data_IF_319856820246
#
_entry.id   IF_319856820246
#
_cell.length_a   1.000
_cell.length_b   1.000
_cell.length_c   1.000
_cell.angle_alpha   90.00
_cell.angle_beta   90.00
_cell.angle_gamma   90.00
#
_symmetry.space_group_name_H-M   'P 1'
#
loop_
_entity.id
_entity.type
_entity.pdbx_description
1 polymer ?
#
# COMPACT_ATOMS: atom_id res chain seq x y z
N UNK A 1 17.61 -40.45 -40.74
CA UNK A 1 17.30 -41.17 -39.41
C UNK A 1 17.45 -39.82 -38.67
N UNK A 2 16.68 -38.42 -38.98
CA UNK A 2 17.33 -36.98 -38.26
C UNK A 2 16.11 -36.38 -38.09
N UNK A 3 15.16 -37.21 -36.93
CA UNK A 3 14.09 -36.26 -36.92
C UNK A 3 13.65 -36.20 -34.99
N UNK A 4 14.71 -36.76 -34.61
CA UNK A 4 14.33 -37.08 -32.70
C UNK A 4 15.00 -35.41 -32.26
N UNK A 5 15.78 -34.85 -32.79
CA UNK A 5 16.55 -33.22 -32.09
C UNK A 5 15.78 -32.46 -32.02
N UNK A 6 14.80 -32.29 -32.95
CA UNK A 6 13.83 -30.94 -32.78
C UNK A 6 12.25 -31.59 -31.89
N UNK A 7 11.95 -32.39 -31.56
CA UNK A 7 11.17 -33.07 -30.75
C UNK A 7 11.52 -32.67 -29.32
N UNK A 8 12.47 -33.38 -29.00
CA UNK A 8 13.12 -33.13 -27.65
C UNK A 8 13.25 -31.24 -27.44
N UNK A 9 13.36 -30.46 -28.46
CA UNK A 9 14.06 -29.30 -27.97
C UNK A 9 12.77 -28.55 -27.85
N UNK A 10 11.66 -29.03 -28.60
CA UNK A 10 10.50 -28.49 -28.26
C UNK A 10 9.64 -29.24 -26.88
N UNK A 11 9.91 -30.07 -26.76
CA UNK A 11 8.84 -30.97 -25.34
C UNK A 11 9.98 -30.21 -23.96
N UNK A 12 11.44 -29.90 -23.86
CA UNK A 12 12.58 -29.18 -23.24
C UNK A 12 11.78 -27.65 -22.87
N UNK A 13 11.43 -26.93 -24.16
CA UNK A 13 11.40 -26.12 -24.46
C UNK A 13 10.11 -25.72 -23.79
N UNK A 14 8.78 -26.19 -24.20
CA UNK A 14 7.31 -26.52 -23.47
C UNK A 14 7.60 -26.62 -22.03
N UNK A 15 8.44 -27.64 -21.58
CA UNK A 15 8.68 -28.10 -19.97
C UNK A 15 9.14 -27.07 -19.22
N UNK A 16 10.07 -26.20 -19.62
CA UNK A 16 11.05 -25.30 -19.12
C UNK A 16 9.83 -23.84 -18.83
N UNK A 17 9.25 -23.64 -20.03
CA UNK A 17 8.26 -22.24 -20.01
C UNK A 17 7.36 -22.65 -18.97
N UNK A 18 6.96 -24.01 -18.29
CA UNK A 18 5.77 -24.40 -17.91
C UNK A 18 6.26 -24.45 -16.32
N UNK A 19 7.81 -24.64 -16.26
CA UNK A 19 8.10 -24.59 -14.70
C UNK A 19 8.60 -23.05 -14.65
N UNK A 20 8.46 -21.93 -15.00
CA UNK A 20 8.55 -20.72 -15.28
C UNK A 20 7.24 -19.90 -14.71
N UNK A 21 6.58 -20.40 -15.32
CA UNK A 21 5.22 -20.19 -14.94
C UNK A 21 4.53 -20.64 -12.97
N UNK A 22 5.55 -21.70 -13.14
CA UNK A 22 5.45 -22.69 -11.67
C UNK A 22 5.79 -21.32 -10.57
N UNK A 23 6.55 -20.87 -10.92
CA UNK A 23 7.47 -19.41 -9.67
C UNK A 23 6.68 -18.48 -9.78
N UNK A 24 5.99 -17.93 -10.60
CA UNK A 24 4.97 -16.49 -10.74
C UNK A 24 4.00 -16.53 -11.41
N UNK A 25 2.67 -17.06 -10.71
CA UNK A 25 1.48 -17.69 -11.45
C UNK A 25 1.11 -16.34 -11.79
N UNK A 26 0.10 -16.61 -11.97
CA UNK A 26 -1.31 -15.63 -12.39
C UNK A 26 -2.20 -15.68 -10.99
N UNK A 27 -2.31 -17.13 -10.43
CA UNK A 27 -2.94 -17.30 -9.04
C UNK A 27 -2.16 -16.16 -7.87
N UNK A 28 -0.79 -15.83 -7.94
CA UNK A 28 -0.27 -14.69 -7.22
C UNK A 28 -0.16 -13.53 -7.45
N UNK A 29 -1.00 -13.11 -8.45
CA UNK A 29 -1.46 -11.90 -8.63
C UNK A 29 -2.83 -11.90 -7.72
N UNK A 30 -3.94 -12.49 -7.35
CA UNK A 30 -4.67 -12.86 -6.77
C UNK A 30 -3.64 -12.14 -4.90
N UNK A 31 -2.95 -12.61 -4.60
CA UNK A 31 -2.61 -12.46 -3.46
C UNK A 31 -1.96 -11.24 -3.56
N UNK A 32 -1.80 -10.11 -4.82
CA UNK A 32 -1.84 -8.72 -4.56
C UNK A 32 -2.53 -7.90 -4.40
N UNK A 33 -4.06 -8.34 -4.18
CA UNK A 33 -5.41 -7.74 -3.79
C UNK A 33 -4.75 -6.30 -2.96
N UNK A 34 -4.22 -6.11 -2.32
CA UNK A 34 -4.05 -5.17 -1.65
C UNK A 34 -3.55 -4.08 -2.12
N UNK A 35 -2.35 -4.53 -2.84
CA UNK A 35 -1.77 -3.43 -4.08
C UNK A 35 -2.93 -2.95 -5.62
N UNK A 36 -3.85 -4.07 -5.66
CA UNK A 36 -5.01 -3.38 -6.75
C UNK A 36 -5.87 -2.35 -6.20
N UNK A 37 -6.44 -2.89 -4.75
CA UNK A 37 -7.37 -1.94 -3.80
C UNK A 37 -6.47 -0.82 -3.48
N UNK A 38 -5.22 -0.35 -3.85
CA UNK A 38 -5.10 1.00 -3.46
C UNK A 38 -4.66 1.89 -4.70
N UNK A 39 -4.27 1.35 -5.97
CA UNK A 39 -4.40 1.73 -7.27
C UNK A 39 -5.45 2.01 -7.61
N UNK A 40 -6.60 0.98 -7.00
CA UNK A 40 -7.99 1.05 -7.92
C UNK A 40 -8.80 2.89 -6.68
N UNK A 41 -7.97 2.82 -5.86
CA UNK A 41 -8.68 3.75 -4.52
C UNK A 41 -7.96 5.30 -5.05
N UNK A 42 -6.52 4.79 -6.05
CA UNK A 42 -5.59 5.98 -6.12
C UNK A 42 -6.32 6.81 -7.55
N UNK A 43 -6.52 6.05 -8.53
CA UNK A 43 -6.65 6.13 -9.78
C UNK A 43 -8.43 6.81 -9.86
N UNK A 44 -9.47 6.25 -8.80
CA UNK A 44 -10.68 6.70 -8.68
C UNK A 44 -10.58 8.40 -8.44
N UNK A 45 -9.47 8.26 -7.33
CA UNK A 45 -10.14 9.94 -6.53
C UNK A 45 -9.09 10.72 -8.18
N UNK A 46 -8.01 9.92 -8.38
CA UNK A 46 -7.23 11.61 -9.13
C UNK A 46 -7.98 11.46 -10.93
N UNK A 47 -8.75 10.60 -10.88
CA UNK A 47 -9.54 10.40 -12.14
C UNK A 47 -11.12 11.55 -11.93
N UNK A 48 -11.94 11.56 -10.63
CA UNK A 48 -12.40 12.58 -10.77
C UNK A 48 -12.27 13.78 -10.40
N UNK A 49 -11.06 14.38 -9.98
CA UNK A 49 -10.61 15.98 -9.64
C UNK A 49 -9.67 16.11 -11.04
N UNK A 50 -9.25 15.54 -11.56
CA UNK A 50 -8.44 15.84 -12.69
C UNK A 50 -9.64 15.86 -14.10
N UNK A 51 -10.25 14.75 -14.00
CA UNK A 51 -11.38 15.11 -14.74
C UNK A 51 -12.16 16.60 -14.57
N UNK A 52 -12.72 16.87 -13.56
CA UNK A 52 -13.06 17.85 -13.07
C UNK A 52 -12.73 19.37 -13.71
N UNK A 53 -11.66 19.28 -13.45
CA UNK A 53 -10.51 20.07 -13.80
C UNK A 53 -10.45 20.90 -15.06
N UNK A 54 -10.26 19.26 -16.17
CA UNK A 54 -10.52 19.68 -17.36
C UNK A 54 -11.68 20.41 -18.00
N UNK A 55 -12.98 20.03 -17.00
CA UNK A 55 -14.34 19.91 -17.70
C UNK A 55 -14.00 21.34 -17.20
N UNK A 56 -14.40 22.04 -15.92
CA UNK A 56 -14.71 23.51 -15.54
C UNK A 56 -13.42 24.32 -16.23
N UNK A 57 -12.59 24.00 -16.22
CA UNK A 57 -11.58 25.11 -17.23
C UNK A 57 -12.08 25.24 -18.31
N UNK A 58 -12.88 24.57 -19.58
CA UNK A 58 -13.88 25.09 -20.75
C UNK A 58 -15.52 25.84 -20.17
N UNK A 59 -15.31 26.27 -19.25
CA UNK A 59 -16.63 26.93 -18.74
C UNK A 59 -15.88 28.53 -18.34
N UNK A 60 -14.47 28.54 -18.37
CA UNK A 60 -13.94 29.97 -18.11
C UNK A 60 -14.65 30.93 -18.62
N UNK A 61 -14.86 31.02 -20.44
CA UNK A 61 -15.20 32.32 -20.94
C UNK A 61 -17.11 32.42 -20.57
N UNK A 62 -17.32 31.56 -19.53
CA UNK A 62 -19.00 31.40 -19.63
C UNK A 62 -19.12 32.11 -18.60
N UNK A 63 -18.25 32.73 -17.42
CA UNK A 63 -18.08 33.31 -16.15
C UNK A 63 -17.81 35.06 -16.73
N UNK A 64 -19.13 35.97 -16.21
CA UNK A 64 -19.44 37.07 -16.11
C UNK A 64 -19.09 37.67 -14.91
N UNK A 65 -19.35 37.17 -13.81
CA UNK A 65 -19.61 37.65 -12.26
C UNK A 65 -18.29 37.49 -11.81
N UNK A 66 -17.47 38.47 -11.16
CA UNK A 66 -16.68 38.72 -9.96
C UNK A 66 -16.87 37.84 -9.00
N UNK A 67 -17.76 37.31 -7.87
CA UNK A 67 -17.89 36.59 -7.42
C UNK A 67 -18.03 35.07 -7.72
N UNK A 68 -18.34 34.98 -8.76
CA UNK A 68 -18.72 33.59 -9.54
C UNK A 68 -16.96 33.28 -10.13
N UNK A 69 -16.35 34.48 -10.50
CA UNK A 69 -14.85 34.30 -10.82
C UNK A 69 -13.96 33.46 -9.34
N UNK A 70 -14.10 34.62 -8.19
CA UNK A 70 -13.19 33.62 -7.58
C UNK A 70 -13.94 32.18 -7.05
N UNK A 71 -14.71 32.36 -6.92
CA UNK A 71 -15.93 30.94 -6.80
C UNK A 71 -15.22 29.49 -7.64
N UNK A 72 -14.80 29.91 -9.02
CA UNK A 72 -14.16 29.35 -10.36
C UNK A 72 -12.82 28.98 -9.73
N UNK A 73 -11.88 30.24 -10.01
CA UNK A 73 -10.56 30.08 -9.72
C UNK A 73 -10.23 28.95 -7.56
N UNK A 74 -10.83 29.36 -6.83
CA UNK A 74 -11.10 28.68 -5.61
C UNK A 74 -11.45 26.64 -5.60
N UNK A 75 -12.41 26.28 -6.99
CA UNK A 75 -12.55 25.25 -7.13
C UNK A 75 -11.29 24.57 -7.95
N UNK A 76 -10.85 25.37 -9.16
CA UNK A 76 -9.53 24.95 -9.78
C UNK A 76 -8.47 24.63 -8.64
N UNK A 77 -8.04 25.75 -8.09
CA UNK A 77 -6.99 25.81 -6.98
C UNK A 77 -7.52 24.37 -5.88
N UNK A 78 -8.33 24.47 -5.56
CA UNK A 78 -8.85 22.78 -5.03
C UNK A 78 -8.70 21.40 -5.75
N UNK A 79 -8.70 21.32 -6.71
CA UNK A 79 -9.09 20.52 -7.66
C UNK A 79 -7.58 19.82 -7.81
N UNK A 80 -6.74 20.54 -8.24
CA UNK A 80 -5.38 21.24 -8.43
C UNK A 80 -4.72 20.30 -7.06
N UNK A 81 -4.64 20.88 -6.28
CA UNK A 81 -4.34 20.18 -4.71
C UNK A 81 -4.44 18.97 -4.10
N UNK A 82 -5.94 19.07 -4.58
CA UNK A 82 -6.04 17.47 -3.90
C UNK A 82 -5.62 16.29 -4.80
N UNK A 83 -5.82 16.65 -5.99
CA UNK A 83 -5.14 15.42 -7.06
C UNK A 83 -3.57 15.16 -6.65
N UNK A 84 -3.05 16.68 -6.75
CA UNK A 84 -1.35 16.74 -6.72
C UNK A 84 -1.36 15.74 -5.16
N UNK A 85 -1.70 16.34 -4.19
CA UNK A 85 -1.45 15.72 -2.96
C UNK A 85 -1.76 14.13 -2.21
N UNK A 86 -2.84 14.13 -2.94
CA UNK A 86 -3.45 12.37 -3.01
C UNK A 86 -3.02 11.43 -3.85
N UNK A 87 -2.79 12.39 -4.69
CA UNK A 87 -2.30 11.93 -6.10
C UNK A 87 -1.04 11.08 -5.66
N UNK A 88 0.48 12.30 -5.25
CA UNK A 88 1.37 12.22 -5.03
C UNK A 88 1.23 10.73 -4.00
N UNK A 89 0.90 11.41 -2.55
CA UNK A 89 0.70 10.73 -1.49
C UNK A 89 0.31 8.90 -1.53
N UNK A 90 -0.56 8.13 -2.39
CA UNK A 90 -0.89 7.22 -3.14
C UNK A 90 -0.34 6.61 -4.10
N UNK A 91 0.30 7.25 -4.79
CA UNK A 91 1.36 6.94 -5.56
C UNK A 91 2.77 6.63 -5.06
N UNK A 92 3.04 6.97 -3.98
CA UNK A 92 4.04 6.42 -3.29
C UNK A 92 4.03 6.05 -2.62
N UNK A 93 2.80 5.67 -1.98
CA UNK A 93 2.26 4.11 -0.68
C UNK A 93 2.25 3.06 -1.58
N UNK A 94 1.88 3.51 -2.96
CA UNK A 94 1.58 2.11 -3.97
C UNK A 94 3.25 2.17 -4.04
N UNK A 95 4.13 2.29 -4.36
CA UNK A 95 5.42 1.94 -4.70
C UNK A 95 6.29 1.27 -3.32
N UNK A 96 5.93 2.30 -2.16
CA UNK A 96 6.64 1.01 -1.17
C UNK A 96 5.94 0.23 -0.88
N UNK A 97 4.28 -0.25 -1.07
CA UNK A 97 3.43 -1.65 -1.13
C UNK A 97 4.34 -2.83 -1.91
N UNK A 98 4.33 -2.29 -3.31
CA UNK A 98 4.96 -3.45 -4.09
C UNK A 98 6.29 -3.51 -4.24
N UNK A 99 7.40 -2.68 -3.88
CA UNK A 99 8.71 -3.11 -3.34
C UNK A 99 8.46 -4.27 -1.84
N UNK A 100 7.94 -3.68 -1.22
CA UNK A 100 7.67 -4.93 0.04
C UNK A 100 7.13 -5.88 -0.57
N UNK A 101 6.18 -6.17 -0.99
CA UNK A 101 5.43 -7.25 -1.89
C UNK A 101 6.67 -7.94 -2.26
N UNK A 102 7.22 -7.84 -3.48
CA UNK A 102 8.30 -8.48 -4.19
C UNK A 102 9.03 -8.77 -3.33
N UNK A 103 9.62 -8.00 -2.36
CA UNK A 103 10.99 -8.69 -1.56
C UNK A 103 10.20 -9.50 -0.52
N UNK A 104 9.11 -9.16 0.03
CA UNK A 104 8.20 -10.64 0.51
C UNK A 104 8.21 -11.69 -0.23
N UNK A 105 8.35 -12.00 -1.21
CA UNK A 105 7.59 -12.79 -2.44
C UNK A 105 8.97 -13.77 -2.31
N UNK A 106 10.31 -12.79 -2.84
CA UNK A 106 11.48 -13.41 -2.82
C UNK A 106 11.96 -13.63 -1.87
N UNK A 107 11.93 -13.40 -0.55
CA UNK A 107 11.93 -13.88 0.74
C UNK A 107 11.35 -15.95 0.86
N UNK A 108 10.16 -15.58 0.45
CA UNK A 108 9.87 -16.76 0.57
C UNK A 108 10.13 -17.74 -0.57
N UNK A 109 10.52 -17.66 -1.82
CA UNK A 109 10.45 -18.36 -3.06
C UNK A 109 12.19 -18.16 -2.93
N UNK A 110 12.62 -18.18 -2.14
CA UNK A 110 14.22 -17.84 -2.22
C UNK A 110 14.96 -18.92 -2.74
N UNK A 111 14.17 -20.16 -2.19
CA UNK A 111 14.99 -21.73 -2.90
C UNK A 111 14.84 -22.20 -4.35
N UNK A 112 13.25 -21.62 -4.40
CA UNK A 112 13.19 -22.02 -5.87
C UNK A 112 13.74 -21.23 -6.74
N UNK A 113 14.00 -19.58 -6.72
CA UNK A 113 14.62 -18.44 -7.30
C UNK A 113 16.54 -19.13 -7.09
N UNK A 114 16.56 -19.80 -6.47
CA UNK A 114 18.33 -20.16 -6.37
C UNK A 114 18.30 -21.69 -7.03
N UNK A 115 17.50 -22.13 -7.13
CA UNK A 115 17.28 -23.91 -8.01
C UNK A 115 17.13 -23.30 -9.31
N UNK A 116 16.29 -22.21 -9.97
CA UNK A 116 16.10 -21.71 -11.50
C UNK A 116 17.53 -21.04 -11.95
N UNK A 117 18.19 -20.29 -10.70
CA UNK A 117 19.79 -19.72 -11.20
C UNK A 117 20.79 -20.94 -11.23
N UNK A 118 20.50 -21.90 -10.12
CA UNK A 118 21.23 -22.84 -10.47
C UNK A 118 21.47 -23.58 -11.58
N UNK A 119 19.86 -24.16 -12.48
CA UNK A 119 20.13 -24.61 -13.62
C UNK A 119 20.22 -23.45 -15.15
N UNK A 120 20.88 -22.54 -14.75
CA UNK A 120 21.53 -21.65 -15.65
C UNK A 120 20.48 -20.63 -16.14
N UNK A 121 19.38 -20.22 -15.59
CA UNK A 121 18.38 -19.19 -15.90
C UNK A 121 19.35 -17.93 -15.28
N UNK A 122 19.49 -16.98 -16.45
CA UNK A 122 20.03 -15.72 -16.27
C UNK A 122 19.20 -14.91 -15.83
N UNK A 123 19.29 -13.76 -14.78
CA UNK A 123 18.83 -13.32 -14.07
C UNK A 123 17.61 -11.98 -14.52
N UNK A 124 17.94 -11.83 -15.67
CA UNK A 124 16.56 -11.12 -16.62
C UNK A 124 15.76 -11.79 -16.75
N UNK A 125 16.55 -12.87 -17.30
CA UNK A 125 14.72 -14.02 -17.32
C UNK A 125 13.78 -14.33 -16.74
N UNK A 126 14.54 -14.36 -15.16
CA UNK A 126 13.58 -14.79 -14.03
C UNK A 126 13.00 -12.93 -13.59
N UNK A 127 13.63 -12.13 -13.95
CA UNK A 127 13.20 -10.79 -13.67
C UNK A 127 12.38 -10.71 -13.99
N UNK A 128 11.84 -11.26 -15.82
CA UNK A 128 11.27 -10.26 -16.66
C UNK A 128 9.56 -11.26 -15.99
N UNK A 129 9.85 -11.73 -15.07
CA UNK A 129 8.33 -13.01 -14.96
C UNK A 129 7.25 -12.17 -14.03
N UNK A 130 8.41 -11.15 -13.44
CA UNK A 130 7.69 -10.07 -12.26
C UNK A 130 6.99 -9.31 -12.67
N UNK A 131 6.79 -8.81 -14.42
CA UNK A 131 5.82 -8.34 -14.94
C UNK A 131 4.15 -7.93 -14.38
N UNK A 132 4.15 -9.66 -14.12
CA UNK A 132 2.93 -10.28 -13.39
C UNK A 132 2.00 -9.13 -12.45
N UNK A 133 3.22 -8.40 -11.39
CA UNK A 133 2.55 -7.38 -10.47
C UNK A 133 1.89 -6.29 -11.12
N UNK A 134 2.58 -6.41 -12.94
CA UNK A 134 2.07 -4.68 -13.24
C UNK A 134 0.61 -4.91 -13.38
N UNK A 135 0.25 -6.74 -13.98
CA UNK A 135 -1.11 -6.96 -13.92
C UNK A 135 -2.06 -6.27 -12.91
N UNK A 136 -1.46 -6.39 -11.60
CA UNK A 136 -2.50 -6.67 -10.79
C UNK A 136 -2.69 -4.84 -10.20
N UNK A 137 -1.40 -3.81 -10.73
CA UNK A 137 -2.15 -2.32 -10.88
C UNK A 137 -2.66 -2.22 -12.03
N UNK A 138 -2.79 -2.43 -13.08
CA UNK A 138 -3.45 -2.64 -13.90
C UNK A 138 -4.92 -2.54 -14.24
N UNK A 139 -5.37 -3.86 -13.20
CA UNK A 139 -6.55 -4.42 -12.97
C UNK A 139 -6.99 -2.86 -11.88
N UNK A 140 -6.58 -3.03 -10.85
CA UNK A 140 -6.78 -1.71 -10.12
C UNK A 140 -6.95 -0.75 -10.65
N UNK A 141 -6.12 -0.07 -11.87
CA UNK A 141 -6.52 1.26 -12.20
C UNK A 141 -7.74 1.43 -13.12
N UNK A 142 -7.88 0.17 -14.20
CA UNK A 142 -8.73 0.28 -15.02
C UNK A 142 -10.52 -0.39 -13.84
N UNK A 143 -9.97 -0.85 -12.75
CA UNK A 143 -11.75 -0.80 -11.88
C UNK A 143 -11.55 0.61 -11.43
N UNK A 144 -10.83 1.31 -10.66
CA UNK A 144 -11.02 2.36 -10.31
C UNK A 144 -11.44 3.66 -11.25
N UNK A 145 -10.61 3.50 -12.56
CA UNK A 145 -11.25 4.40 -13.47
C UNK A 145 -12.80 4.45 -13.69
N UNK A 146 -12.75 3.00 -14.09
CA UNK A 146 -14.70 2.64 -14.41
C UNK A 146 -15.65 3.08 -13.26
N UNK A 147 -14.96 2.81 -11.53
CA UNK A 147 -15.76 3.01 -10.88
C UNK A 147 -15.85 5.41 -10.33
N UNK A 148 -14.73 5.79 -10.85
CA UNK A 148 -14.38 7.29 -10.95
C UNK A 148 -16.02 7.98 -12.15
N UNK A 149 -15.78 7.12 -13.27
CA UNK A 149 -17.19 7.76 -14.22
C UNK A 149 -18.14 7.17 -13.68
N UNK A 150 -18.46 6.22 -12.68
CA UNK A 150 -19.82 6.20 -12.30
C UNK A 150 -20.22 7.28 -11.28
N UNK A 151 -19.38 7.30 -10.72
CA UNK A 151 -19.54 8.29 -9.12
C UNK A 151 -19.51 10.05 -9.96
N UNK A 152 -18.52 10.26 -11.10
CA UNK A 152 -18.51 11.62 -11.65
C UNK A 152 -20.16 12.40 -10.94
N UNK A 153 -21.15 12.05 -12.24
CA UNK A 153 -22.33 12.74 -12.24
C UNK A 153 -22.76 12.94 -10.49
N UNK A 154 -22.51 12.30 -9.21
CA UNK A 154 -23.08 12.73 -8.08
C UNK A 154 -22.07 13.44 -7.68
N UNK A 155 -20.42 13.51 -7.75
CA UNK A 155 -19.56 14.47 -7.41
C UNK A 155 -19.67 15.83 -8.06
N UNK A 156 -19.77 15.85 -9.48
CA UNK A 156 -20.05 17.00 -10.30
C UNK A 156 -21.38 17.72 -9.88
N UNK A 157 -22.77 17.49 -9.39
CA UNK A 157 -23.94 18.00 -8.82
C UNK A 157 -23.37 18.76 -7.02
N UNK A 158 -22.47 17.87 -6.54
CA UNK A 158 -22.27 18.29 -4.89
C UNK A 158 -21.17 19.05 -5.42
N UNK A 159 -20.79 19.50 -6.18
CA UNK A 159 -19.46 20.43 -5.98
C UNK A 159 -20.20 21.79 -7.12
N UNK A 160 -21.43 21.34 -7.24
CA UNK A 160 -21.97 22.51 -8.00
C UNK A 160 -23.31 23.23 -7.60
N UNK A 161 -23.62 22.42 -5.71
CA UNK A 161 -24.40 22.79 -5.38
C UNK A 161 -25.33 23.81 -4.91
N UNK A 162 -24.80 25.04 -4.81
CA UNK A 162 -25.08 26.15 -4.91
C UNK A 162 -25.44 27.00 -6.06
N UNK A 163 -25.34 25.98 -7.38
CA UNK A 163 -25.87 26.25 -9.10
C UNK A 163 -25.28 27.81 -9.08
N UNK A 164 -23.90 28.33 -8.80
CA UNK A 164 -22.87 29.55 -8.70
C UNK A 164 -22.46 29.19 -9.95
N UNK A 165 -21.96 27.84 -10.37
CA UNK A 165 -21.26 27.88 -11.97
C UNK A 165 -22.54 27.31 -12.84
N UNK A 166 -22.09 27.54 -14.37
CA UNK A 166 -23.08 26.93 -15.11
C UNK A 166 -22.48 25.39 -15.38
N UNK A 167 -23.87 24.89 -15.81
CA UNK A 167 -23.71 23.23 -16.10
C UNK A 167 -22.44 22.86 -16.97
N UNK A 168 -21.83 21.96 -15.70
CA UNK A 168 -20.55 21.11 -15.84
C UNK A 168 -21.14 19.73 -16.96
N UNK A 169 -20.61 20.18 -17.88
CA UNK A 169 -21.00 18.37 -18.71
C UNK A 169 -19.76 17.95 -18.99
N UNK A 170 -19.91 16.36 -18.21
CA UNK A 170 -19.23 15.37 -18.23
C UNK A 170 -18.61 14.72 -19.49
N UNK A 171 -17.20 14.95 -19.66
CA UNK A 171 -16.57 14.76 -20.89
C UNK A 171 -15.59 13.65 -20.41
N UNK A 172 -15.70 12.76 -21.49
CA UNK A 172 -14.35 11.86 -21.91
C UNK A 172 -13.12 12.44 -22.09
N UNK A 173 -11.73 12.26 -21.18
CA UNK A 173 -11.14 12.52 -21.49
C UNK A 173 -9.78 11.63 -21.72
N UNK A 174 -9.67 11.15 -23.22
CA UNK A 174 -8.67 10.24 -23.27
C UNK A 174 -7.29 10.24 -22.58
N UNK A 175 -6.74 11.64 -22.44
CA UNK A 175 -5.34 12.07 -21.99
C UNK A 175 -5.29 11.45 -20.29
N UNK A 176 -6.84 11.46 -19.69
CA UNK A 176 -7.22 10.94 -18.36
C UNK A 176 -6.49 9.77 -18.64
N UNK A 177 -6.87 9.02 -19.02
CA UNK A 177 -7.23 7.61 -19.22
C UNK A 177 -5.34 7.04 -19.44
N UNK A 178 -4.86 7.89 -20.00
CA UNK A 178 -3.32 7.48 -20.46
C UNK A 178 -2.98 7.51 -19.22
N UNK A 179 -2.65 8.57 -18.46
CA UNK A 179 -2.14 9.20 -17.45
C UNK A 179 -2.26 8.32 -15.88
N UNK A 180 -3.48 7.93 -15.88
CA UNK A 180 -4.05 6.93 -14.63
C UNK A 180 -3.82 5.70 -14.91
N UNK A 181 -3.71 5.24 -15.97
CA UNK A 181 -4.17 3.54 -16.47
C UNK A 181 -3.06 3.11 -17.27
N UNK A 182 -2.85 3.37 -18.26
CA UNK A 182 -1.58 2.80 -18.94
C UNK A 182 0.07 3.52 -18.52
N UNK A 183 -0.10 4.75 -18.08
CA UNK A 183 1.60 5.28 -17.75
C UNK A 183 1.60 4.51 -16.54
N UNK A 184 0.96 4.60 -14.89
CA UNK A 184 1.32 3.76 -13.45
C UNK A 184 1.83 2.58 -14.01
N UNK A 185 0.90 1.60 -15.02
CA UNK A 185 0.96 0.08 -15.62
C UNK A 185 2.28 -0.13 -15.66
N UNK A 186 2.85 1.12 -16.87
CA UNK A 186 4.18 0.79 -16.91
C UNK A 186 5.13 1.03 -16.50
N UNK A 187 5.25 1.78 -15.73
CA UNK A 187 5.95 2.12 -14.61
C UNK A 187 6.33 1.42 -13.37
N UNK A 188 5.09 0.30 -12.67
CA UNK A 188 5.12 -0.45 -11.79
C UNK A 188 5.47 -1.65 -12.72
N UNK A 189 5.64 -2.45 -13.55
CA UNK A 189 6.15 -2.93 -13.97
C UNK A 189 7.36 -3.25 -14.50
N UNK A 190 7.65 -1.85 -15.08
CA UNK A 190 9.17 -1.94 -15.65
C UNK A 190 9.99 -2.19 -14.13
N UNK A 191 9.50 -1.14 -12.84
CA UNK A 191 10.20 -0.99 -11.45
C UNK A 191 10.03 -2.51 -11.00
N UNK A 192 9.21 -3.20 -10.70
CA UNK A 192 8.93 -4.90 -10.32
C UNK A 192 9.98 -4.96 -10.84
N UNK A 193 10.21 -5.58 -12.30
CA UNK A 193 11.35 -6.45 -13.31
C UNK A 193 12.73 -5.72 -12.59
N UNK A 194 12.91 -4.07 -12.24
CA UNK A 194 14.17 -3.86 -12.21
C UNK A 194 14.33 -4.12 -10.94
N UNK A 195 13.73 -3.92 -9.68
CA UNK A 195 13.80 -4.37 -8.20
C UNK A 195 14.10 -5.68 -8.21
N UNK A 196 13.62 -6.62 -8.80
CA UNK A 196 13.54 -8.08 -8.93
C UNK A 196 14.65 -8.75 -9.55
N UNK A 197 15.60 -7.57 -10.13
CA UNK A 197 16.98 -8.16 -11.00
C UNK A 197 18.01 -7.96 -10.52
N UNK A 198 17.53 -6.67 -9.40
CA UNK A 198 18.96 -6.15 -8.72
C UNK A 198 18.80 -7.02 -7.53
N UNK A 199 17.91 -7.36 -6.53
CA UNK A 199 17.53 -8.47 -5.60
C UNK A 199 17.78 -10.08 -5.65
N UNK A 200 18.04 -10.21 -7.47
CA UNK A 200 18.53 -11.27 -7.64
C UNK A 200 19.98 -11.69 -7.93
N UNK A 201 20.60 -10.10 -7.58
CA UNK A 201 22.58 -10.23 -7.82
C UNK A 201 23.30 -11.15 -6.90
N UNK A 202 22.29 -11.30 -5.71
CA UNK A 202 23.00 -12.20 -4.87
C UNK A 202 23.38 -13.70 -5.36
N UNK A 203 24.78 -14.13 -5.04
CA UNK A 203 25.03 -15.77 -5.38
C UNK A 203 24.58 -16.74 -5.45
N UNK A 204 24.53 -17.85 -6.12
CA UNK A 204 22.81 -18.88 -6.06
C UNK A 204 22.75 -19.13 -4.23
N UNK A 205 24.60 -19.28 -3.50
CA UNK A 205 24.62 -20.21 -2.10
C UNK A 205 24.14 -19.62 -1.63
N UNK A 206 24.19 -18.21 -1.57
CA UNK A 206 23.07 -17.39 -0.48
C UNK A 206 21.68 -17.51 -0.54
N UNK A 207 21.23 -18.20 -2.12
CA UNK A 207 19.64 -18.07 -1.99
C UNK A 207 19.62 -19.77 -1.68
N UNK A 208 20.45 -20.54 -1.84
CA UNK A 208 19.74 -21.79 -1.22
C UNK A 208 19.99 -21.99 0.23
N UNK A 209 21.56 -21.89 0.89
CA UNK A 209 21.36 -22.34 2.17
C UNK A 209 20.37 -20.68 2.79
N UNK A 210 19.70 -21.41 3.59
CA UNK A 210 18.63 -20.75 4.52
C UNK A 210 20.11 -20.39 5.25
N UNK A 211 21.30 -19.81 5.04
CA UNK A 211 21.92 -18.90 5.95
C UNK A 211 21.06 -18.13 7.03
N UNK A 212 20.64 -18.47 8.28
CA UNK A 212 20.45 -17.48 8.85
C UNK A 212 21.41 -16.51 8.55
N UNK A 213 21.16 -15.70 8.41
CA UNK A 213 22.27 -14.22 8.48
C UNK A 213 22.42 -14.08 10.54
N UNK A 214 23.33 -14.99 10.72
CA UNK A 214 23.95 -14.91 12.10
C UNK A 214 24.82 -13.87 11.58
N UNK A 215 24.20 -12.45 11.23
CA UNK A 215 24.63 -10.66 11.26
C UNK A 215 26.09 -11.69 12.20
N UNK A 216 27.37 -11.18 11.90
CA UNK A 216 28.62 -11.20 12.23
C UNK A 216 28.97 -10.34 13.30
N UNK A 217 27.77 -9.01 13.46
CA UNK A 217 27.61 -8.28 14.44
C UNK A 217 26.25 -8.79 15.58
N UNK A 218 26.42 -10.43 15.54
CA UNK A 218 25.66 -10.34 17.22
C UNK A 218 26.91 -10.08 18.42
N UNK A 219 26.81 -8.66 18.56
CA UNK A 219 27.57 -8.52 19.77
C UNK A 219 27.24 -9.49 20.42
N UNK A 220 27.49 -11.02 21.27
CA UNK A 220 27.53 -11.62 22.09
C UNK A 220 26.34 -11.47 23.42
N UNK A 221 25.45 -12.05 23.22
CA UNK A 221 24.21 -11.46 23.97
C UNK A 221 25.03 -11.14 25.64
N UNK A 222 24.29 -9.83 25.87
CA UNK A 222 25.13 -9.56 27.08
C UNK A 222 23.79 -10.41 28.27
N UNK A 223 24.32 -11.36 28.83
CA UNK A 223 23.94 -12.25 29.45
C UNK A 223 23.28 -11.03 30.72
N UNK A 224 22.33 -10.59 30.40
CA UNK A 224 21.06 -10.00 31.08
C UNK A 224 19.94 -11.09 31.64
N UNK A 225 20.62 -11.68 32.66
CA UNK A 225 19.77 -12.80 33.00
C UNK A 225 17.99 -12.76 33.78
N UNK A 226 17.53 -11.16 33.67
CA UNK A 226 16.46 -10.63 34.41
C UNK A 226 15.71 -10.43 33.39
N UNK A 227 15.89 -10.71 31.94
CA UNK A 227 14.47 -10.57 31.15
C UNK A 227 13.83 -11.36 30.57
N UNK A 228 12.68 -11.65 30.60
CA UNK A 228 11.97 -12.24 30.33
C UNK A 228 11.96 -12.89 29.24
N UNK A 229 12.02 -14.02 29.07
CA UNK A 229 12.45 -14.83 27.14
C UNK A 229 11.40 -14.02 26.11
N UNK A 230 10.34 -13.98 26.62
CA UNK A 230 9.27 -13.12 25.52
C UNK A 230 9.39 -11.79 25.29
N UNK A 231 10.16 -11.08 26.05
CA UNK A 231 10.25 -9.57 26.18
C UNK A 231 11.81 -9.52 25.22
N UNK A 232 12.43 -10.73 25.61
CA UNK A 232 14.01 -10.69 24.51
C UNK A 232 13.48 -10.89 23.05
N UNK A 233 12.76 -11.81 22.93
CA UNK A 233 12.19 -12.17 21.65
C UNK A 233 11.44 -11.31 20.64
N UNK A 234 10.68 -10.23 21.60
CA UNK A 234 10.45 -9.09 21.14
C UNK A 234 11.22 -7.92 20.66
N UNK A 235 12.13 -7.68 21.04
CA UNK A 235 13.05 -7.13 21.05
C UNK A 235 14.22 -7.85 19.55
N UNK A 236 14.62 -8.92 19.77
CA UNK A 236 15.05 -9.55 18.37
C UNK A 236 14.53 -9.58 17.33
N UNK A 237 13.07 -9.88 17.19
CA UNK A 237 12.13 -9.96 16.70
C UNK A 237 11.98 -8.71 15.76
N UNK A 238 12.08 -7.19 16.38
CA UNK A 238 12.02 -5.82 15.74
C UNK A 238 12.78 -6.14 14.74
N UNK A 239 14.49 -6.09 16.06
CA UNK A 239 15.83 -5.41 15.49
C UNK A 239 16.16 -6.24 13.91
N UNK A 240 15.98 -7.48 14.21
CA UNK A 240 16.08 -8.54 12.74
C UNK A 240 15.52 -7.81 11.78
N UNK A 241 13.74 -7.76 11.98
CA UNK A 241 12.48 -7.67 10.82
C UNK A 241 12.60 -5.71 10.75
N UNK A 242 13.05 -4.67 10.70
CA UNK A 242 13.36 -3.21 10.39
C UNK A 242 12.07 -2.97 9.28
N UNK A 243 12.44 -3.96 7.80
CA UNK A 243 11.07 -3.69 6.91
C UNK A 243 9.75 -3.70 7.41
N UNK A 244 9.83 -4.98 8.39
CA UNK A 244 8.26 -5.04 8.59
C UNK A 244 7.90 -3.83 9.87
N UNK A 245 8.68 -3.45 10.77
CA UNK A 245 8.45 -2.41 11.90
C UNK A 245 8.43 -1.08 10.49
N UNK A 246 9.03 -0.52 9.66
CA UNK A 246 9.07 0.32 9.25
C UNK A 246 7.19 0.50 8.44
N UNK A 247 6.40 -0.78 7.92
CA UNK A 247 5.86 -1.18 6.95
C UNK A 247 4.52 -0.55 8.74
N UNK A 248 4.75 -1.37 9.23
CA UNK A 248 3.24 -1.01 10.11
C UNK A 248 3.24 0.64 10.62
N UNK A 249 4.94 1.00 11.09
CA UNK A 249 4.52 2.35 10.80
C UNK A 249 4.01 3.22 10.26
N UNK A 250 4.09 2.90 8.52
CA UNK A 250 4.11 3.78 7.48
C UNK A 250 2.24 3.07 7.22
N UNK A 251 1.69 2.30 7.74
CA UNK A 251 0.17 2.00 8.06
C UNK A 251 -0.21 2.44 8.16
N UNK A 252 -0.31 2.84 9.97
CA UNK A 252 -0.52 3.24 10.81
C UNK A 252 -0.26 4.86 10.66
N UNK A 253 0.42 5.62 10.25
CA UNK A 253 0.59 6.77 9.72
C UNK A 253 -0.59 6.60 8.37
N UNK A 254 -0.66 6.07 7.50
CA UNK A 254 -1.73 6.34 6.64
C UNK A 254 -3.03 6.47 6.84
N UNK A 255 -2.92 5.33 7.98
CA UNK A 255 -4.82 5.17 8.87
C UNK A 255 -4.57 6.95 9.69
N UNK A 256 -3.98 7.49 10.70
CA UNK A 256 -4.30 8.90 10.93
C UNK A 256 -4.07 9.92 10.43
N UNK A 257 -3.42 10.18 9.27
CA UNK A 257 -3.59 10.97 8.32
C UNK A 257 -4.54 11.22 7.34
N UNK A 258 -5.33 10.25 6.83
CA UNK A 258 -6.65 9.77 6.00
C UNK A 258 -7.62 9.87 7.17
N UNK A 259 -8.05 9.63 7.82
CA UNK A 259 -9.11 10.06 8.82
C UNK A 259 -9.02 11.46 9.15
N UNK A 260 -8.08 11.74 9.65
CA UNK A 260 -8.30 13.20 10.07
C UNK A 260 -8.48 14.29 8.66
N UNK A 261 -7.97 14.19 7.90
CA UNK A 261 -7.99 14.56 6.63
C UNK A 261 -9.62 15.04 6.30
N UNK A 262 -10.02 13.73 5.98
CA UNK A 262 -11.65 13.60 5.92
C UNK A 262 -12.31 14.24 6.58
N UNK A 263 -12.34 14.28 7.95
CA UNK A 263 -12.75 15.21 9.27
C UNK A 263 -12.51 16.35 8.36
N UNK A 264 -11.73 16.97 8.88
CA UNK A 264 -11.26 18.48 8.30
C UNK A 264 -11.71 19.13 6.71
N UNK A 265 -11.54 18.10 5.86
CA UNK A 265 -12.35 18.56 4.56
C UNK A 265 -13.65 18.64 4.56
N UNK A 266 -14.28 18.43 5.62
CA UNK A 266 -15.96 18.34 5.59
C UNK A 266 -16.24 19.82 5.61
N UNK A 267 -15.22 20.87 6.56
CA UNK A 267 -15.40 21.92 7.35
C UNK A 267 -15.08 22.68 6.09
N UNK A 268 -13.88 22.20 5.31
CA UNK A 268 -12.86 23.36 4.21
C UNK A 268 -13.48 23.08 3.23
N UNK A 269 -14.51 22.22 2.60
CA UNK A 269 -14.78 21.79 1.07
C UNK A 269 -16.68 21.55 1.18
N UNK A 270 -16.36 20.43 1.13
CA UNK A 270 -18.02 19.35 0.94
C UNK A 270 -18.31 18.40 2.25
N UNK A 271 -19.29 18.20 2.87
CA UNK A 271 -19.74 16.99 3.45
C UNK A 271 -19.02 15.82 2.20
N UNK A 272 -19.79 15.64 1.15
CA UNK A 272 -19.41 14.55 0.73
C UNK A 272 -17.71 13.98 0.31
N UNK A 273 -17.34 15.21 0.07
CA UNK A 273 -15.38 15.17 -0.10
C UNK A 273 -15.09 14.57 1.56
N UNK A 274 -15.13 15.24 2.13
CA UNK A 274 -14.60 14.48 3.91
C UNK A 274 -15.64 13.18 3.55
N UNK A 275 -16.66 12.39 3.62
CA UNK A 275 -17.58 11.37 3.20
C UNK A 275 -16.15 10.61 2.26
N UNK A 276 -16.14 11.10 0.78
CA UNK A 276 -15.10 10.42 -0.16
C UNK A 276 -13.71 10.00 0.25
N UNK A 277 -13.35 11.13 1.09
CA UNK A 277 -11.55 10.78 1.83
C UNK A 277 -11.94 10.05 3.03
N UNK A 278 -12.69 9.67 3.84
CA UNK A 278 -12.96 8.90 4.77
C UNK A 278 -12.76 7.06 4.56
N UNK A 279 -13.97 7.18 3.69
CA UNK A 279 -13.96 5.98 3.14
C UNK A 279 -13.02 5.45 2.09
N UNK A 280 -12.82 5.75 1.43
CA UNK A 280 -11.13 5.66 0.81
C UNK A 280 -9.96 5.58 1.72
N UNK A 281 -9.89 6.26 2.98
CA UNK A 281 -8.89 6.43 3.50
C UNK A 281 -8.80 5.33 4.65
N UNK A 282 -10.40 5.08 4.79
CA UNK A 282 -10.41 3.34 5.73
C UNK A 282 -10.14 2.28 4.77
N UNK A 283 -10.36 2.44 4.02
CA UNK A 283 -10.47 1.16 3.00
C UNK A 283 -8.75 0.57 2.75
N UNK A 284 -7.57 1.86 2.57
CA UNK A 284 -6.31 1.86 2.29
C UNK A 284 -5.94 1.61 3.57
N UNK A 285 -6.21 2.63 5.12
CA UNK A 285 -5.78 1.93 6.11
C UNK A 285 -5.96 0.79 6.24
N UNK A 286 -7.37 0.03 6.52
CA UNK A 286 -6.98 -1.41 6.87
C UNK A 286 -6.83 -2.47 5.91
N UNK A 287 -6.53 -2.14 4.85
CA UNK A 287 -5.99 -2.88 3.50
C UNK A 287 -4.18 -3.23 3.67
N UNK A 288 -3.42 -1.87 4.21
CA UNK A 288 -2.07 -1.90 4.83
C UNK A 288 -2.26 -2.64 6.11
N UNK A 289 -2.87 -2.44 6.92
CA UNK A 289 -2.60 -2.88 8.12
C UNK A 289 -2.91 -4.38 8.22
N UNK A 290 -3.72 -4.71 7.66
CA UNK A 290 -4.33 -6.16 7.51
C UNK A 290 -2.41 -6.99 6.52
N UNK A 291 -2.03 -6.19 5.65
CA UNK A 291 -1.24 -6.66 4.65
C UNK A 291 0.03 -6.98 5.67
N UNK A 292 0.06 -5.49 6.51
CA UNK A 292 1.58 -5.70 7.35
C UNK A 292 1.34 -6.90 8.27
N UNK A 293 0.38 -7.08 9.38
CA UNK A 293 0.41 -8.18 9.92
C UNK A 293 0.46 -9.35 9.38
N UNK A 294 -0.30 -9.74 8.23
CA UNK A 294 -0.40 -10.68 7.71
C UNK A 294 1.18 -11.26 7.27
N UNK A 295 1.86 -10.47 7.18
CA UNK A 295 3.33 -10.48 6.33
C UNK A 295 4.44 -11.24 7.90
N UNK A 296 3.75 -10.17 9.03
CA UNK A 296 4.43 -10.45 10.25
C UNK A 296 4.48 -12.10 10.99
N UNK A 297 3.09 -11.89 10.48
CA UNK A 297 2.98 -13.99 10.96
C UNK A 297 3.28 -15.16 9.84
N UNK A 298 3.41 -14.09 8.61
CA UNK A 298 3.81 -15.48 8.06
C UNK A 298 5.25 -15.60 7.58
N UNK A 299 6.09 -14.10 8.37
CA UNK A 299 7.41 -13.97 8.29
C UNK A 299 8.03 -14.58 9.40
N UNK A 300 7.11 -15.34 10.26
CA UNK A 300 7.14 -15.86 11.77
C UNK A 300 6.98 -17.44 12.09
N UNK A 301 6.59 -17.56 11.13
CA UNK A 301 5.81 -18.72 11.07
C UNK A 301 6.43 -19.84 11.85
N UNK A 302 7.84 -20.20 11.82
CA UNK A 302 8.75 -21.12 11.89
C UNK A 302 8.91 -20.37 13.69
N UNK A 303 8.82 -19.71 14.08
CA UNK A 303 9.05 -19.22 15.49
C UNK A 303 7.53 -19.66 16.16
N UNK A 304 6.88 -19.57 15.83
CA UNK A 304 5.38 -19.57 16.33
C UNK A 304 5.35 -21.21 16.53
N UNK A 305 5.72 -21.95 15.33
CA UNK A 305 5.88 -23.79 15.98
C UNK A 305 6.69 -23.93 17.22
N UNK A 306 7.96 -23.13 16.90
CA UNK A 306 8.82 -23.57 17.74
C UNK A 306 8.47 -23.30 19.33
N UNK A 307 7.53 -22.16 19.20
CA UNK A 307 7.11 -22.01 20.63
C UNK A 307 5.82 -22.47 21.28
N UNK A 308 5.24 -23.18 20.17
CA UNK A 308 3.97 -24.13 20.44
C UNK A 308 4.45 -25.41 21.03
N UNK A 309 5.59 -25.79 20.54
CA UNK A 309 5.89 -26.97 20.43
C UNK A 309 6.74 -26.89 22.62
N UNK A 310 7.33 -25.95 21.96
CA UNK A 310 7.75 -25.77 24.03
C UNK A 310 6.58 -25.27 24.79
N UNK A 311 4.91 -25.45 24.55
CA UNK A 311 4.06 -25.48 25.22
C UNK A 311 3.43 -24.27 25.48
N UNK A 312 4.46 -22.93 25.14
CA UNK A 312 3.19 -21.66 25.02
C UNK A 312 2.21 -21.65 24.60
N UNK A 313 1.20 -20.61 25.02
CA UNK A 313 0.04 -20.69 24.85
C UNK A 313 0.14 -19.79 23.61
N UNK A 314 -0.69 -19.63 22.65
CA UNK A 314 -1.46 -19.04 21.80
C UNK A 314 -1.34 -17.27 21.69
N UNK A 315 -1.91 -16.71 22.79
CA UNK A 315 -2.23 -15.34 24.01
C UNK A 315 -0.27 -14.69 23.82
N UNK A 316 0.32 -15.96 24.38
CA UNK A 316 1.91 -15.63 24.68
C UNK A 316 2.30 -15.46 23.40
N UNK A 317 2.31 -16.22 22.71
CA UNK A 317 2.98 -16.14 21.18
C UNK A 317 1.80 -14.90 19.90
N UNK A 318 1.18 -14.70 20.56
CA UNK A 318 0.79 -13.52 20.16
C UNK A 318 1.39 -12.31 20.33
N UNK A 319 1.57 -12.27 21.94
CA UNK A 319 2.01 -11.09 22.77
C UNK A 319 3.36 -10.90 22.50
N UNK A 320 4.40 -12.24 22.36
CA UNK A 320 5.63 -11.87 21.79
C UNK A 320 5.85 -11.38 20.22
N UNK A 321 5.43 -11.64 19.50
CA UNK A 321 5.24 -11.47 18.30
C UNK A 321 4.70 -10.48 17.59
N UNK A 322 3.83 -9.81 18.04
CA UNK A 322 2.57 -8.47 17.80
C UNK A 322 2.58 -7.79 18.88
N UNK A 323 3.36 -8.01 19.82
CA UNK A 323 2.94 -6.67 21.15
C UNK A 323 3.83 -5.92 20.89
N UNK A 324 4.97 -6.47 20.36
CA UNK A 324 6.21 -5.21 20.01
C UNK A 324 5.35 -4.30 19.00
N UNK A 325 5.01 -4.62 18.40
CA UNK A 325 4.74 -3.70 17.14
C UNK A 325 3.44 -2.39 17.65
N UNK A 326 3.01 -2.36 18.65
CA UNK A 326 2.23 -2.08 19.38
C UNK A 326 2.76 -0.47 19.53
N UNK A 327 3.42 0.15 20.24
CA UNK A 327 4.12 1.17 20.52
C UNK A 327 4.86 1.87 18.75
N UNK A 328 5.16 0.94 18.23
CA UNK A 328 5.45 1.70 16.78
C UNK A 328 4.94 1.89 15.93
N UNK A 329 3.27 1.45 16.24
CA UNK A 329 1.89 1.90 15.39
C UNK A 329 1.29 3.14 15.81
N UNK A 330 1.60 3.48 17.42
CA UNK A 330 1.34 4.53 18.04
C UNK A 330 2.10 5.55 17.74
N UNK A 331 3.46 5.67 17.46
CA UNK A 331 4.57 6.54 16.94
C UNK A 331 4.03 6.91 15.18
N UNK A 332 3.34 5.83 14.34
CA UNK A 332 3.16 5.97 12.89
C UNK A 332 2.17 6.97 13.27
N UNK A 333 0.57 6.50 14.28
CA UNK A 333 -0.49 7.35 14.41
C UNK A 333 -0.01 9.18 14.46
N UNK A 334 0.67 8.81 15.67
CA UNK A 334 1.51 10.48 15.89
C UNK A 334 1.97 11.36 14.97
N UNK A 335 3.03 10.30 13.95
CA UNK A 335 3.43 11.24 13.00
C UNK A 335 2.59 11.46 11.97
N UNK A 336 1.68 10.20 11.70
CA UNK A 336 0.53 11.07 10.41
C UNK A 336 -0.27 12.26 11.33
N UNK A 337 -0.73 12.57 12.42
CA UNK A 337 -1.47 13.69 12.82
C UNK A 337 -0.95 14.61 12.51
N UNK A 338 0.53 14.74 13.14
CA UNK A 338 1.65 15.99 12.85
C UNK A 338 1.62 16.59 11.20
N UNK A 339 1.77 15.46 10.45
CA UNK A 339 1.52 15.27 9.09
C UNK A 339 0.53 16.04 8.35
N UNK A 340 -0.54 15.24 8.56
CA UNK A 340 -1.99 15.84 8.41
C UNK A 340 -2.15 17.30 8.69
N UNK A 341 -1.54 17.74 9.87
CA UNK A 341 -1.76 19.45 10.15
C UNK A 341 -1.70 20.32 9.48
N UNK A 342 0.19 19.93 9.13
CA UNK A 342 1.25 20.52 8.28
C UNK A 342 0.86 20.34 7.30
N UNK A 343 -0.35 19.52 6.55
CA UNK A 343 -0.31 19.32 4.94
C UNK A 343 -1.51 20.84 4.75
N UNK A 344 -2.79 20.40 5.66
CA UNK A 344 -4.01 20.97 5.73
C UNK A 344 -3.34 22.58 5.68
N UNK A 345 -2.56 23.35 6.66
CA UNK A 345 -2.01 24.03 6.74
C UNK A 345 -1.57 25.21 5.21
N UNK A 346 -0.82 24.26 5.02
CA UNK A 346 -0.03 24.70 3.53
C UNK A 346 -1.09 24.40 2.38
N UNK A 347 -1.73 23.63 2.49
CA UNK A 347 -2.98 24.00 1.62
C UNK A 347 -3.82 24.91 1.98
N UNK A 348 -4.58 25.07 3.12
CA UNK A 348 -5.18 26.53 3.04
C UNK A 348 -4.46 27.23 2.78
N UNK A 349 -3.41 27.80 2.81
CA UNK A 349 -2.14 29.14 2.55
C UNK A 349 -2.49 29.03 1.23
N UNK A 350 -2.40 28.37 0.67
CA UNK A 350 -2.37 28.46 -0.66
C UNK A 350 -3.53 28.49 -1.58
N UNK A 351 -4.87 27.89 -1.40
CA UNK A 351 -5.94 27.52 -2.13
C UNK A 351 -6.63 28.96 -1.54
N UNK A 352 -6.51 29.63 -0.50
CA UNK A 352 -6.79 31.03 -0.11
C UNK A 352 -6.72 32.20 -0.08
N UNK A 353 -5.06 31.84 -0.47
CA UNK A 353 -4.13 33.36 -0.76
C UNK A 353 -4.15 34.21 -1.34
N UNK A 354 -5.62 34.55 -2.30
CA UNK A 354 -5.92 35.81 -2.13
C UNK A 354 -7.14 35.56 -1.45
N UNK A 355 -7.83 35.50 -0.94
CA UNK A 355 -8.62 35.81 -0.03
C UNK A 355 -8.50 36.50 1.13
N UNK A 356 -8.94 37.79 1.81
CA UNK A 356 -8.83 38.26 3.06
C UNK A 356 -9.94 38.00 4.04
N UNK A 357 -9.31 37.78 5.01
CA UNK A 357 -10.08 37.05 6.46
C UNK A 357 -10.26 35.58 6.47
N UNK A 358 -9.52 34.81 6.26
CA UNK A 358 -9.53 33.55 6.05
C UNK A 358 -9.14 33.00 8.01
N UNK A 359 -10.16 32.26 8.32
CA UNK A 359 -9.38 31.48 9.64
C UNK A 359 -8.46 30.67 9.43
N UNK A 360 -7.59 30.80 10.20
CA UNK A 360 -6.51 29.89 10.57
C UNK A 360 -7.18 28.97 10.86
N UNK A 361 -6.60 27.64 10.20
CA UNK A 361 -7.07 26.34 10.17
C UNK A 361 -6.44 26.07 11.88
N UNK A 362 -7.27 25.47 12.49
CA UNK A 362 -6.94 25.51 13.97
C UNK A 362 -6.80 24.03 14.11
N UNK A 363 -5.91 22.98 14.87
CA UNK A 363 -5.53 21.80 15.01
C UNK A 363 -7.48 21.36 16.09
N UNK A 364 -7.82 20.34 15.55
CA UNK A 364 -9.19 19.66 16.05
C UNK A 364 -8.84 18.60 17.10
N UNK A 365 -8.89 19.14 18.23
CA UNK A 365 -8.32 17.56 19.09
C UNK A 365 -9.55 16.47 19.64
N UNK A 366 -10.90 17.20 19.47
CA UNK A 366 -11.95 15.88 19.19
C UNK A 366 -11.53 15.26 18.17
N UNK A 367 -11.28 15.69 16.93
CA UNK A 367 -11.19 14.47 15.86
C UNK A 367 -9.89 13.66 15.87
N UNK A 368 -8.74 14.47 16.69
CA UNK A 368 -7.52 13.58 17.05
C UNK A 368 -8.22 12.36 17.78
N UNK A 369 -8.41 12.84 19.08
CA UNK A 369 -8.99 11.58 19.92
C UNK A 369 -9.97 10.78 19.06
N UNK A 370 -11.33 10.89 18.77
CA UNK A 370 -12.01 9.98 18.28
C UNK A 370 -10.93 9.18 16.98
N UNK A 371 -9.77 9.84 16.05
CA UNK A 371 -9.19 9.12 15.23
C UNK A 371 -8.58 8.02 16.05
N UNK A 372 -7.95 8.33 17.09
CA UNK A 372 -7.09 7.25 17.98
C UNK A 372 -8.33 6.22 18.82
N UNK A 373 -8.63 6.85 19.16
CA UNK A 373 -9.91 5.63 19.76
C UNK A 373 -10.64 4.57 18.39
N UNK A 374 -11.06 5.26 17.30
CA UNK A 374 -11.46 4.57 16.41
C UNK A 374 -10.18 3.40 16.20
N UNK A 375 -8.63 3.94 15.81
CA UNK A 375 -7.54 3.16 15.15
C UNK A 375 -7.21 2.22 16.16
N UNK A 376 -7.57 2.72 17.56
CA UNK A 376 -7.55 1.51 18.78
C UNK A 376 -8.17 0.31 18.39
N UNK A 377 -9.64 0.41 18.57
CA UNK A 377 -10.43 -0.10 17.89
C UNK A 377 -10.20 -0.90 16.60
N UNK A 378 -9.91 -0.97 15.47
CA UNK A 378 -9.66 -1.28 14.20
C UNK A 378 -8.34 -1.99 14.07
N UNK A 379 -7.23 -1.59 15.41
CA UNK A 379 -6.35 -2.67 15.18
C UNK A 379 -5.73 -3.78 16.37
N UNK A 380 -7.03 -3.33 17.17
CA UNK A 380 -7.24 -4.50 18.00
C UNK A 380 -8.20 -5.86 17.76
N UNK A 381 -9.05 -5.13 16.67
CA UNK A 381 -9.80 -6.09 15.82
C UNK A 381 -8.72 -7.12 14.93
N UNK A 382 -8.04 -6.35 14.57
CA UNK A 382 -7.10 -6.96 13.54
C UNK A 382 -5.87 -7.86 14.08
N UNK A 383 -5.55 -7.47 15.22
CA UNK A 383 -5.06 -8.38 16.03
C UNK A 383 -5.83 -9.67 16.68
N UNK A 384 -6.90 -9.34 17.13
CA UNK A 384 -7.92 -10.43 17.38
C UNK A 384 -8.02 -11.30 16.71
N UNK A 385 -8.37 -10.96 14.66
CA UNK A 385 -8.64 -11.92 13.84
C UNK A 385 -7.38 -12.92 13.51
N UNK A 386 -6.17 -12.19 13.84
CA UNK A 386 -4.81 -12.93 13.02
C UNK A 386 -4.50 -13.81 14.76
N UNK A 387 -4.78 -13.45 15.37
CA UNK A 387 -4.65 -14.17 16.85
C UNK A 387 -5.53 -15.76 16.77
N UNK A 388 -7.20 -15.84 15.86
CA UNK A 388 -7.49 -17.12 15.68
C UNK A 388 -7.04 -17.51 14.33
N UNK A 389 -6.29 -16.96 13.75
CA UNK A 389 -5.66 -17.69 12.89
C UNK A 389 -4.27 -18.23 12.87
N UNK A 390 -3.56 -17.78 13.70
CA UNK A 390 -2.47 -18.31 14.05
C UNK A 390 -2.64 -20.19 15.15
N UNK A 391 -4.03 -19.66 15.42
CA UNK A 391 -4.69 -21.10 16.30
C UNK A 391 -5.00 -22.29 14.92
N UNK A 392 -5.25 -22.02 13.91
CA UNK A 392 -5.06 -22.88 12.80
C UNK A 392 -3.85 -23.33 11.91
N UNK A 393 -2.87 -22.94 12.52
CA UNK A 393 -1.34 -23.36 12.44
C UNK A 393 -1.31 -24.74 12.48
N UNK A 394 -1.25 -25.66 11.57
CA UNK A 394 -1.08 -26.90 12.38
C UNK A 394 0.76 -26.91 12.58
N UNK A 395 1.17 -27.37 13.57
CA UNK A 395 2.47 -27.97 13.87
C UNK A 395 3.03 -28.82 12.65
N UNK A 396 2.27 -29.84 12.81
CA UNK A 396 2.34 -31.05 11.93
C UNK A 396 3.08 -30.72 10.43
N UNK A 397 2.63 -29.73 9.70
CA UNK A 397 2.73 -28.93 7.90
C UNK A 397 3.95 -28.87 8.39
N UNK A 398 4.86 -27.99 9.09
CA UNK A 398 5.55 -26.94 9.19
C UNK A 398 7.05 -27.78 9.61
N UNK A 399 7.08 -28.62 9.94
CA UNK A 399 7.89 -29.47 10.39
C UNK A 399 8.20 -30.94 9.54
N UNK A 400 6.90 -31.35 8.32
CA UNK A 400 7.58 -31.48 7.17
C UNK A 400 8.08 -30.47 5.99
N UNK A 401 8.13 -29.73 5.71
CA UNK A 401 8.93 -28.47 5.12
C UNK A 401 10.15 -28.35 5.55
#
# INVERSE_FOLDING_TARGET
>A
MRLDGNMYSICTKSRTEMRLDMVVSIKDAVKLIGISIITCCAVLVCTMFLNFYFDIVQIEDKIVSEQTQIFYHAQISTAQVICFVSGGCLFITSVIMLLFYIKHYIDIHKKELGILKALGYSKFKIAKNFWIFGVSVFIGSVIGFSLAFLFMPIFYKMQNKDKILPEITIKFHPTVFLYFVILPTAFFSILAICYSFFKLKKPVLMLLKDTIQTSSNLKKPKDNEDIPFIDDLKKNTLKSKKTLVFFILFASFCFSSMTQMAASMKDLSSIMMGIMILVIGIILACTTLFLAITTVIKGNTKTISIMRIFGYSQKECCKALLGGYRPISYIGFAIGTIYQYILLRIMVDIVFKDIDNIPVYQFDFPVMFFSLVFFIVVYEFIMYYYSERIKKISVKEIMIE
#
